data_IF_559070981995
#
_entry.id   IF_559070981995
#
_cell.length_a   1.000
_cell.length_b   1.000
_cell.length_c   1.000
_cell.angle_alpha   90.00
_cell.angle_beta   90.00
_cell.angle_gamma   90.00
#
_symmetry.space_group_name_H-M   'P 1'
#
loop_
_entity.id
_entity.type
_entity.pdbx_description
1 polymer ?
#
# COMPACT_ATOMS: atom_id res chain seq x y z
N UNK A 1 -43.97 6.67 3.05
CA UNK A 1 -42.81 7.64 2.62
C UNK A 1 -41.63 6.19 3.49
N UNK A 2 -41.83 4.76 3.39
CA UNK A 2 -40.62 4.04 4.41
C UNK A 2 -39.22 5.08 4.21
N UNK A 3 -38.65 5.16 5.84
CA UNK A 3 -37.66 5.57 6.08
C UNK A 3 -36.53 4.33 5.80
N UNK A 4 -35.31 5.23 4.68
CA UNK A 4 -34.60 3.97 5.06
C UNK A 4 -34.08 3.89 6.26
N UNK A 5 -33.79 2.44 6.60
CA UNK A 5 -32.82 2.35 8.12
C UNK A 5 -31.48 2.81 7.89
N UNK A 6 -30.78 3.10 9.15
CA UNK A 6 -29.45 3.31 8.98
C UNK A 6 -28.29 2.45 7.96
N UNK A 7 -29.16 1.12 8.04
CA UNK A 7 -28.42 0.18 7.63
C UNK A 7 -28.55 0.22 5.99
N UNK A 8 -29.75 0.76 5.42
CA UNK A 8 -29.96 0.66 4.15
C UNK A 8 -29.56 2.01 3.52
N UNK A 9 -29.13 3.30 4.21
CA UNK A 9 -28.29 4.49 4.18
C UNK A 9 -26.77 4.36 3.93
N UNK A 10 -26.71 3.57 5.10
CA UNK A 10 -25.00 3.05 4.94
C UNK A 10 -24.79 2.16 3.60
N UNK A 11 -25.42 1.60 3.03
CA UNK A 11 -24.68 0.98 1.66
C UNK A 11 -25.30 1.55 0.31
N UNK A 12 -26.84 2.55 1.19
CA UNK A 12 -26.70 3.13 -0.56
C UNK A 12 -25.92 4.36 -0.64
N UNK A 13 -25.26 4.88 0.58
CA UNK A 13 -23.81 5.47 0.23
C UNK A 13 -22.79 5.06 -0.31
N UNK A 14 -22.82 3.86 0.50
CA UNK A 14 -21.56 2.93 -0.24
C UNK A 14 -21.67 2.28 -1.63
N UNK A 15 -22.95 2.60 -2.02
CA UNK A 15 -23.45 2.31 -3.39
C UNK A 15 -22.98 3.48 -4.01
N UNK A 16 -23.14 4.77 -3.86
CA UNK A 16 -22.97 5.52 -4.27
C UNK A 16 -21.71 6.86 -4.66
N UNK A 17 -20.73 6.30 -2.91
CA UNK A 17 -19.94 6.52 -2.15
C UNK A 17 -19.18 5.32 -1.86
N UNK A 18 -18.39 5.10 -3.38
CA UNK A 18 -17.51 3.64 -2.94
C UNK A 18 -16.47 3.90 -1.65
N UNK A 19 -15.94 5.46 -1.75
CA UNK A 19 -14.95 5.39 -0.85
C UNK A 19 -15.09 5.86 0.88
N UNK A 20 -16.87 5.62 0.70
CA UNK A 20 -17.53 5.59 2.12
C UNK A 20 -17.82 4.20 2.92
N UNK A 21 -17.25 3.23 2.10
CA UNK A 21 -17.51 2.20 2.68
C UNK A 21 -16.12 1.90 3.84
N UNK A 22 -17.27 1.39 4.47
CA UNK A 22 -15.88 1.11 6.03
C UNK A 22 -15.03 -0.08 5.73
N UNK A 23 -13.43 0.25 5.27
CA UNK A 23 -12.27 -0.02 5.63
C UNK A 23 -12.67 -1.15 6.49
N UNK A 24 -11.92 -2.43 6.04
CA UNK A 24 -12.45 -3.67 6.74
C UNK A 24 -10.78 -3.67 7.75
N UNK A 25 -11.19 -3.61 8.89
CA UNK A 25 -11.42 -3.69 10.48
C UNK A 25 -9.66 -3.12 10.68
N UNK A 26 -9.42 -1.72 10.88
CA UNK A 26 -8.39 -1.12 10.75
C UNK A 26 -7.85 -1.90 11.61
N UNK A 27 -6.21 -2.12 11.87
CA UNK A 27 -5.10 -2.58 12.51
C UNK A 27 -5.02 -2.17 13.66
N UNK A 28 -5.42 -3.57 15.06
CA UNK A 28 -5.17 -2.41 16.68
C UNK A 28 -3.46 -2.34 16.37
N UNK A 29 -3.07 -0.71 16.53
CA UNK A 29 -1.72 0.20 16.59
C UNK A 29 -1.74 -0.20 18.30
N UNK A 30 -0.38 -0.96 18.64
CA UNK A 30 -0.37 -0.58 20.22
C UNK A 30 1.19 0.36 20.17
N UNK A 31 1.11 1.83 20.50
CA UNK A 31 2.52 1.69 20.99
C UNK A 31 3.69 1.46 21.59
N UNK A 32 3.42 0.79 22.84
CA UNK A 32 3.91 -0.18 23.71
C UNK A 32 4.70 -0.93 22.82
N UNK A 33 4.04 -1.64 21.66
CA UNK A 33 5.65 -2.41 20.72
C UNK A 33 6.57 -2.18 20.41
N UNK A 34 7.71 -2.65 20.54
CA UNK A 34 9.02 -2.36 19.77
C UNK A 34 8.70 -1.78 18.44
N UNK A 35 9.43 -0.98 17.74
CA UNK A 35 9.21 -0.27 16.55
C UNK A 35 9.74 -1.30 15.32
N UNK A 36 10.42 -2.15 16.18
CA UNK A 36 10.97 -3.69 14.64
C UNK A 36 11.47 -4.74 15.55
N UNK A 37 10.43 -5.30 15.61
CA UNK A 37 10.41 -7.32 16.35
C UNK A 37 11.65 -7.72 15.93
N UNK A 38 12.55 -7.31 14.82
CA UNK A 38 13.37 -8.30 14.17
C UNK A 38 15.01 -7.56 14.88
N UNK A 39 15.11 -6.31 14.89
CA UNK A 39 16.39 -5.44 15.64
C UNK A 39 16.65 -5.63 16.99
N UNK A 40 17.78 -6.10 17.14
CA UNK A 40 17.97 -5.40 18.88
C UNK A 40 18.12 -3.83 19.27
N UNK A 41 17.18 -3.48 20.53
CA UNK A 41 17.09 -2.01 20.56
C UNK A 41 18.53 -1.53 20.71
N UNK A 42 19.81 -1.59 21.02
CA UNK A 42 20.40 -1.07 21.01
C UNK A 42 21.05 -0.45 19.55
N UNK A 43 21.16 -1.74 18.21
CA UNK A 43 21.66 -1.57 17.13
C UNK A 43 20.30 -0.74 16.71
N UNK A 44 18.96 -0.31 16.82
CA UNK A 44 18.03 -0.12 16.13
C UNK A 44 18.67 1.81 16.21
N UNK A 45 18.62 2.10 16.84
CA UNK A 45 18.97 4.19 16.85
C UNK A 45 19.97 4.16 15.53
N UNK A 46 21.49 3.16 15.71
CA UNK A 46 22.48 3.21 14.64
C UNK A 46 21.85 3.00 13.08
N UNK A 47 21.03 1.52 12.83
CA UNK A 47 20.33 1.84 11.75
C UNK A 47 19.51 3.10 11.66
N UNK A 48 18.86 3.20 12.34
CA UNK A 48 18.19 4.40 12.02
C UNK A 48 18.52 5.57 11.66
N UNK A 49 19.75 5.80 12.21
CA UNK A 49 20.75 6.90 11.86
C UNK A 49 20.84 6.85 10.09
N UNK A 50 21.93 5.52 9.79
CA UNK A 50 22.49 5.28 8.83
C UNK A 50 21.05 5.34 7.21
N UNK A 51 20.03 5.01 7.62
CA UNK A 51 18.52 4.77 7.21
C UNK A 51 18.21 6.50 6.66
N UNK A 52 18.30 7.33 7.83
CA UNK A 52 17.66 8.59 7.54
C UNK A 52 19.02 9.54 7.00
N UNK A 53 20.58 9.25 6.74
CA UNK A 53 21.14 9.57 5.88
C UNK A 53 21.21 9.91 4.35
N UNK A 54 20.67 8.08 4.20
CA UNK A 54 20.46 7.59 2.69
C UNK A 54 19.26 8.35 2.31
N UNK A 55 18.18 8.52 3.09
CA UNK A 55 16.58 9.17 2.63
C UNK A 55 17.36 10.51 2.31
N UNK A 56 18.04 11.27 3.51
CA UNK A 56 18.32 12.58 2.91
C UNK A 56 18.87 13.14 1.93
N UNK A 57 19.61 12.36 1.69
CA UNK A 57 20.74 11.89 0.56
C UNK A 57 19.47 11.86 -1.03
N UNK A 58 19.21 10.84 -0.70
CA UNK A 58 18.24 10.71 -1.95
C UNK A 58 16.90 11.95 -1.81
N UNK A 59 16.72 12.45 -1.36
CA UNK A 59 15.94 13.86 -1.30
C UNK A 59 16.33 14.69 -1.89
N UNK A 60 17.60 15.01 -1.86
CA UNK A 60 18.67 16.05 -1.99
C UNK A 60 18.72 16.11 -3.79
N UNK A 61 19.04 15.25 -4.53
CA UNK A 61 18.85 15.94 -5.82
C UNK A 61 18.65 14.13 -6.30
N UNK A 62 18.37 13.88 -7.78
CA UNK A 62 18.44 13.02 -8.61
C UNK A 62 19.82 12.06 -8.77
N UNK A 63 21.04 12.79 -8.61
CA UNK A 63 22.22 12.92 -8.68
C UNK A 63 22.77 11.65 -7.59
N UNK A 64 22.22 11.75 -6.81
CA UNK A 64 22.31 11.58 -5.79
C UNK A 64 21.81 10.41 -5.07
N UNK A 65 20.82 10.22 -5.61
CA UNK A 65 20.06 8.76 -6.00
C UNK A 65 20.79 7.43 -5.69
N UNK A 66 22.16 7.02 -6.87
CA UNK A 66 22.85 6.33 -6.74
C UNK A 66 23.60 5.89 -5.39
N UNK A 67 24.14 6.91 -4.60
CA UNK A 67 24.46 6.68 -3.76
C UNK A 67 23.93 6.60 -2.33
N UNK A 68 22.27 6.79 -2.43
CA UNK A 68 21.46 6.25 -1.40
C UNK A 68 21.35 5.02 -1.77
N UNK A 69 21.04 4.68 -3.18
CA UNK A 69 20.89 3.05 -3.16
C UNK A 69 22.08 2.42 -2.58
N UNK A 70 23.19 2.77 -2.67
CA UNK A 70 24.02 1.88 -2.48
C UNK A 70 24.21 1.65 -0.72
N UNK A 71 24.29 2.90 -0.31
CA UNK A 71 24.06 2.73 1.47
C UNK A 71 22.89 1.98 1.81
N UNK A 72 21.22 1.91 1.07
CA UNK A 72 20.94 1.13 1.48
C UNK A 72 20.64 -0.53 1.25
N UNK A 73 21.51 -0.79 -0.16
CA UNK A 73 22.02 -2.22 -0.52
C UNK A 73 23.19 -3.02 0.77
N UNK A 74 23.92 -2.04 1.13
CA UNK A 74 24.95 -2.34 2.24
C UNK A 74 24.23 -2.44 3.45
N UNK A 75 22.78 -1.63 3.81
CA UNK A 75 22.24 -1.79 5.40
C UNK A 75 21.60 -3.21 4.96
N UNK A 76 20.82 -3.53 4.07
CA UNK A 76 20.06 -4.46 3.62
C UNK A 76 20.74 -6.11 3.89
N UNK A 77 21.98 -5.64 2.71
CA UNK A 77 23.06 -6.82 3.43
C UNK A 77 23.49 -7.19 4.80
N UNK A 78 23.84 -5.89 5.14
CA UNK A 78 24.66 -6.15 6.60
C UNK A 78 23.55 -6.80 7.69
N UNK A 79 21.94 -6.38 7.57
CA UNK A 79 20.56 -6.47 8.49
C UNK A 79 19.55 -6.91 7.87
N UNK A 80 19.41 -7.86 6.99
CA UNK A 80 18.51 -8.32 6.39
C UNK A 80 17.29 -8.70 6.93
N UNK A 81 17.24 -8.83 8.76
CA UNK A 81 15.93 -8.15 8.88
C UNK A 81 15.40 -7.01 9.06
N UNK A 82 15.61 -6.25 9.25
CA UNK A 82 15.64 -4.32 8.83
C UNK A 82 14.38 -4.12 7.81
N UNK A 83 13.06 -4.49 8.31
CA UNK A 83 11.86 -4.52 7.13
C UNK A 83 12.24 -2.81 6.73
N UNK A 84 12.46 -1.75 7.32
CA UNK A 84 12.42 -0.19 6.82
C UNK A 84 13.29 0.08 5.78
N UNK A 85 14.45 -0.67 5.94
CA UNK A 85 15.92 -0.31 4.98
C UNK A 85 15.23 -0.99 3.66
N UNK A 86 14.69 -2.10 3.55
CA UNK A 86 13.79 -2.95 2.48
C UNK A 86 13.10 -1.99 1.41
N UNK A 87 12.29 -1.60 2.58
CA UNK A 87 10.95 -0.53 1.70
C UNK A 87 11.78 0.52 1.58
N UNK A 88 12.60 1.61 1.97
CA UNK A 88 13.53 2.53 1.61
C UNK A 88 13.56 2.15 0.38
N UNK A 89 14.94 1.13 -0.12
CA UNK A 89 15.62 0.61 -0.69
C UNK A 89 14.73 0.42 -2.22
N UNK A 90 13.27 -0.33 -1.89
CA UNK A 90 12.71 -0.14 -3.07
C UNK A 90 11.84 1.33 -3.50
N UNK A 91 11.74 2.17 -2.81
CA UNK A 91 11.59 3.75 -3.10
C UNK A 91 12.46 4.31 -3.88
N UNK A 92 13.54 3.99 -3.54
CA UNK A 92 14.91 4.77 -4.28
C UNK A 92 15.01 4.22 -5.42
N UNK A 93 15.07 2.81 -5.56
CA UNK A 93 14.87 1.91 -6.69
C UNK A 93 13.56 2.23 -8.27
N UNK A 94 12.80 2.20 -7.39
CA UNK A 94 11.37 3.26 -7.88
C UNK A 94 11.81 4.31 -8.49
N UNK A 95 12.46 5.30 -7.73
CA UNK A 95 12.85 6.69 -8.45
C UNK A 95 14.13 6.68 -9.45
N UNK A 96 14.57 5.71 -9.63
CA UNK A 96 15.99 5.00 -10.28
C UNK A 96 15.17 4.81 -11.60
N UNK A 97 13.90 4.23 -11.58
CA UNK A 97 13.29 3.85 -12.83
C UNK A 97 13.88 2.26 -12.77
N UNK A 98 14.28 1.91 -11.79
CA UNK A 98 14.39 -0.06 -11.64
C UNK A 98 13.53 -0.78 -12.76
N UNK A 99 14.15 -1.98 -13.08
CA UNK A 99 12.89 -3.28 -13.27
C UNK A 99 12.26 -3.52 -12.01
N UNK A 100 10.97 -4.23 -12.36
CA UNK A 100 10.07 -4.74 -11.12
C UNK A 100 10.95 -5.67 -10.85
N UNK A 101 11.91 -6.18 -11.27
CA UNK A 101 11.99 -7.71 -10.60
C UNK A 101 13.13 -7.36 -9.80
N UNK A 102 13.96 -6.25 -9.84
CA UNK A 102 14.61 -5.78 -8.79
C UNK A 102 14.09 -5.34 -7.59
N UNK A 103 12.51 -4.57 -7.77
CA UNK A 103 11.98 -3.53 -6.37
C UNK A 103 11.56 -4.51 -5.71
N UNK A 104 10.21 -5.29 -6.82
CA UNK A 104 9.83 -6.19 -6.14
C UNK A 104 9.52 -7.21 -4.71
N UNK A 105 11.50 -8.04 -4.98
CA UNK A 105 11.92 -8.67 -3.66
C UNK A 105 12.40 -7.76 -2.14
N UNK A 106 12.78 -6.79 -2.06
CA UNK A 106 12.33 -5.79 -1.38
C UNK A 106 11.00 -5.42 -0.37
N UNK A 107 10.37 -4.93 -1.39
CA UNK A 107 8.64 -4.81 -1.10
C UNK A 107 8.41 -6.09 -0.29
N UNK A 108 8.51 -7.52 -0.77
CA UNK A 108 7.84 -8.78 -0.57
C UNK A 108 8.54 -8.98 1.23
N UNK A 109 10.10 -8.52 0.98
CA UNK A 109 10.74 -9.21 2.00
C UNK A 109 10.47 -7.98 3.38
N UNK A 110 10.16 -6.55 2.88
CA UNK A 110 9.41 -5.43 3.88
C UNK A 110 8.28 -6.38 4.68
N UNK A 111 7.28 -6.58 3.64
CA UNK A 111 5.85 -6.91 3.92
C UNK A 111 6.11 -8.34 5.00
N UNK A 112 6.62 -8.99 4.53
CA UNK A 112 7.20 -10.43 5.25
C UNK A 112 7.68 -9.87 6.62
N UNK A 113 8.68 -9.14 6.94
CA UNK A 113 9.45 -8.83 8.16
C UNK A 113 8.35 -7.60 8.87
N UNK A 114 7.42 -6.95 8.31
CA UNK A 114 6.77 -6.64 9.23
C UNK A 114 5.30 -6.71 9.67
N UNK A 115 4.87 -7.82 8.89
CA UNK A 115 3.88 -8.66 8.85
C UNK A 115 3.29 -8.82 10.39
N UNK A 116 1.97 -9.11 10.30
CA UNK A 116 2.16 -10.10 11.93
C UNK A 116 1.87 -11.29 11.81
N UNK A 117 2.16 -11.89 13.29
CA UNK A 117 1.91 -13.50 13.08
C UNK A 117 0.80 -13.96 12.85
N UNK A 118 -0.34 -13.19 13.23
CA UNK A 118 -2.07 -13.66 12.97
C UNK A 118 -2.79 -11.63 12.73
N UNK A 119 -3.75 -11.94 11.87
CA UNK A 119 -4.61 -10.67 11.54
C UNK A 119 -5.07 -9.73 12.51
N UNK A 120 -5.02 -10.54 13.58
CA UNK A 120 -5.83 -10.00 14.81
C UNK A 120 -4.38 -9.51 15.81
N UNK A 121 -3.61 -9.79 15.77
CA UNK A 121 -2.15 -9.55 16.40
C UNK A 121 -2.22 -7.96 16.18
N UNK A 122 -1.62 -7.18 17.73
CA UNK A 122 -1.64 -5.70 17.74
C UNK A 122 -0.08 -5.55 16.74
N UNK A 123 0.02 -4.35 16.30
CA UNK A 123 1.23 -3.80 15.33
C UNK A 123 1.87 -2.34 16.08
N UNK A 124 3.16 -2.36 15.78
CA UNK A 124 3.65 -1.61 16.19
C UNK A 124 3.19 0.37 15.09
N UNK A 125 3.46 0.97 15.26
CA UNK A 125 3.01 2.63 14.35
C UNK A 125 4.17 2.23 13.58
N UNK A 126 5.70 2.00 13.57
CA UNK A 126 6.18 1.89 12.99
C UNK A 126 6.23 0.61 11.73
N UNK A 127 5.67 -0.55 12.30
CA UNK A 127 5.29 -1.70 11.45
C UNK A 127 4.19 -1.14 10.48
N UNK A 128 3.13 -0.71 11.10
CA UNK A 128 1.56 -0.32 10.25
C UNK A 128 2.41 0.51 9.24
N UNK A 129 3.07 1.29 9.55
CA UNK A 129 3.47 2.83 8.25
C UNK A 129 4.75 1.84 7.47
N UNK A 130 5.33 0.89 7.62
CA UNK A 130 6.24 -0.02 6.80
C UNK A 130 5.09 -0.85 5.84
N UNK A 131 4.03 -1.44 7.07
CA UNK A 131 3.67 -2.27 5.67
C UNK A 131 2.52 -0.97 4.49
N UNK A 132 2.28 -0.17 5.38
CA UNK A 132 0.78 1.04 4.26
C UNK A 132 2.08 1.65 3.41
N UNK A 133 3.12 1.28 3.24
CA UNK A 133 4.12 2.43 2.55
C UNK A 133 4.38 0.96 1.40
N UNK A 134 5.00 0.01 1.87
CA UNK A 134 5.44 -0.92 1.02
C UNK A 134 3.92 -1.74 0.25
N UNK A 135 2.80 -2.12 0.61
CA UNK A 135 1.56 -2.58 0.39
C UNK A 135 1.52 -1.58 -1.25
N UNK A 136 1.23 0.05 -0.97
CA UNK A 136 1.21 1.29 -1.63
C UNK A 136 1.69 1.19 -2.71
N UNK A 137 3.51 0.93 -2.39
CA UNK A 137 4.23 0.72 -3.74
C UNK A 137 4.06 -0.57 -4.98
N UNK A 138 3.98 -1.66 -3.78
CA UNK A 138 4.10 -2.82 -4.58
C UNK A 138 2.53 -2.83 -5.87
N UNK A 139 1.53 -2.17 -5.06
CA UNK A 139 0.17 -1.42 -5.85
C UNK A 139 0.37 -0.85 -6.95
N UNK A 140 1.18 0.08 -6.76
CA UNK A 140 1.71 0.87 -7.84
C UNK A 140 2.06 0.30 -9.10
N UNK A 141 2.91 -0.84 -8.40
CA UNK A 141 3.99 -1.60 -9.50
C UNK A 141 3.43 -2.52 -10.39
N UNK A 142 1.99 -3.12 -9.53
CA UNK A 142 1.24 -4.06 -10.60
C UNK A 142 0.27 -3.30 -11.05
N UNK A 143 0.06 -2.33 -10.85
CA UNK A 143 -1.04 -1.42 -11.41
C UNK A 143 -0.17 -0.26 -12.82
N UNK A 144 0.79 -0.28 -12.84
CA UNK A 144 1.56 0.42 -14.02
C UNK A 144 2.05 -0.75 -14.89
N UNK A 145 2.37 -2.32 -14.32
CA UNK A 145 2.05 -3.10 -15.41
C UNK A 145 1.21 -3.46 -16.24
N UNK A 146 -0.30 -3.46 -15.36
CA UNK A 146 -1.73 -3.88 -15.95
C UNK A 146 -2.06 -2.81 -16.69
N UNK A 147 -1.50 -1.63 -16.99
CA UNK A 147 -1.79 0.05 -17.58
C UNK A 147 -0.67 -0.41 -19.12
N UNK A 148 0.64 -1.23 -18.25
CA UNK A 148 1.01 -1.42 -19.86
C UNK A 148 0.82 -2.54 -20.63
N UNK A 149 -0.66 -3.15 -20.50
CA UNK A 149 -1.04 -4.63 -21.34
C UNK A 149 -0.65 -5.72 -20.29
N UNK A 150 -0.66 -5.71 -19.21
CA UNK A 150 0.13 -6.76 -18.03
C UNK A 150 -1.53 -7.53 -17.99
N UNK A 151 -1.76 -8.64 -17.51
CA UNK A 151 -2.63 -9.21 -17.40
C UNK A 151 -3.74 -9.09 -16.13
N UNK A 152 -5.14 -9.82 -16.43
CA UNK A 152 -6.01 -9.24 -15.18
C UNK A 152 -5.65 -9.75 -13.84
N UNK A 153 -4.72 -10.53 -13.49
CA UNK A 153 -3.77 -11.15 -12.69
C UNK A 153 -3.67 -9.65 -11.77
N UNK A 154 -2.79 -9.01 -12.01
CA UNK A 154 -1.76 -7.68 -12.39
C UNK A 154 -2.78 -6.88 -11.65
N UNK A 155 -3.84 -6.41 -12.35
CA UNK A 155 -4.90 -5.82 -12.09
C UNK A 155 -5.36 -6.36 -10.29
N UNK A 156 -5.70 -7.33 -10.38
CA UNK A 156 -5.99 -7.97 -9.04
C UNK A 156 -5.28 -8.30 -8.22
N UNK A 157 -3.77 -7.87 -8.11
CA UNK A 157 -2.84 -8.01 -7.34
C UNK A 157 -2.67 -6.41 -6.76
N UNK A 158 -2.81 -5.39 -7.82
CA UNK A 158 -3.12 -4.06 -7.40
C UNK A 158 -4.11 -3.60 -7.02
N UNK A 159 -5.20 -4.15 -6.90
CA UNK A 159 -6.64 -4.04 -6.30
C UNK A 159 -6.51 -4.61 -4.78
N UNK A 160 -5.76 -5.80 -4.58
CA UNK A 160 -5.39 -6.46 -3.08
C UNK A 160 -4.36 -5.53 -2.38
N UNK A 161 -3.51 -5.58 -2.98
CA UNK A 161 -2.24 -4.63 -2.73
C UNK A 161 -2.65 -2.92 -2.18
N UNK A 162 -3.43 -2.48 -2.73
CA UNK A 162 -3.98 -1.29 -2.52
C UNK A 162 -5.44 -1.23 -1.70
N UNK A 163 -5.87 -2.02 -1.25
CA UNK A 163 -6.70 -2.51 -0.02
C UNK A 163 -5.60 -2.48 1.54
N UNK A 164 -4.70 -3.25 1.32
CA UNK A 164 -4.02 -3.86 2.62
C UNK A 164 -3.33 -2.36 2.82
N UNK A 165 -2.57 -1.74 1.73
CA UNK A 165 -1.86 -0.50 2.00
C UNK A 165 -3.08 0.53 2.65
N UNK A 166 -4.38 0.49 2.18
CA UNK A 166 -5.56 1.69 3.11
C UNK A 166 -5.88 1.10 4.00
N UNK A 167 -5.91 -0.58 4.28
CA UNK A 167 -6.31 -0.87 5.64
C UNK A 167 -5.04 -0.30 6.54
N UNK A 168 -3.74 0.05 6.55
CA UNK A 168 -2.53 0.30 7.09
C UNK A 168 -2.61 1.78 7.49
N UNK A 169 -3.89 2.60 6.60
CA UNK A 169 -3.73 4.00 6.82
C UNK A 169 -2.91 4.64 5.59
N UNK A 170 -2.61 4.15 4.66
CA UNK A 170 -2.79 4.44 3.63
C UNK A 170 -3.89 5.47 2.81
N UNK A 171 -3.75 6.68 2.62
CA UNK A 171 -4.99 7.56 2.13
C UNK A 171 -5.12 7.51 0.94
N UNK A 172 -4.09 7.44 -0.21
CA UNK A 172 -3.86 7.10 -1.31
C UNK A 172 -4.54 5.79 -1.90
N UNK A 173 -3.75 4.94 -1.23
CA UNK A 173 -4.13 3.37 -1.35
C UNK A 173 -5.57 3.01 -1.14
N UNK A 174 -6.16 3.75 -0.19
CA UNK A 174 -7.48 3.84 0.10
C UNK A 174 -8.38 3.80 -1.17
N UNK A 175 -7.99 5.60 -1.54
CA UNK A 175 -8.41 6.06 -2.79
C UNK A 175 -8.78 4.88 -3.96
N UNK A 176 -7.49 4.46 -3.92
CA UNK A 176 -6.92 3.19 -5.33
C UNK A 176 -7.54 1.65 -4.91
N UNK A 177 -7.74 1.55 -4.08
CA UNK A 177 -8.64 0.26 -3.99
C UNK A 177 -9.88 0.48 -4.14
N UNK A 178 -10.66 1.39 -4.10
CA UNK A 178 -11.90 1.58 -4.63
C UNK A 178 -11.94 1.41 -6.02
N UNK A 179 -10.74 2.29 -6.50
CA UNK A 179 -10.85 2.70 -7.99
C UNK A 179 -10.59 1.57 -8.98
N UNK A 180 -9.41 0.61 -8.57
CA UNK A 180 -9.17 -0.93 -8.66
C UNK A 180 -10.14 -1.97 -8.80
N UNK A 181 -11.27 -1.98 -7.62
CA UNK A 181 -11.84 -2.62 -7.33
C UNK A 181 -12.54 -3.28 -9.07
N UNK A 182 -12.48 -4.44 -9.40
CA UNK A 182 -12.97 -5.03 -10.44
C UNK A 182 -14.54 -5.04 -10.42
N UNK A 183 -15.22 -5.36 -9.08
CA UNK A 183 -16.62 -5.51 -8.54
C UNK A 183 -16.82 -3.98 -8.85
N UNK A 184 -16.71 -3.05 -8.08
CA UNK A 184 -17.11 -1.73 -7.91
C UNK A 184 -17.34 -0.89 -9.81
N UNK A 185 -16.07 -1.80 -10.54
CA UNK A 185 -15.88 -1.30 -12.08
C UNK A 185 -17.48 -1.73 -12.85
N UNK A 186 -17.45 -3.06 -12.61
CA UNK A 186 -18.50 -3.86 -13.04
C UNK A 186 -19.68 -3.49 -12.62
N UNK A 187 -19.95 -3.12 -11.68
CA UNK A 187 -21.48 -2.60 -10.70
C UNK A 187 -22.08 -1.16 -11.51
N UNK A 188 -20.75 -0.74 -11.33
CA UNK A 188 -21.02 0.87 -11.66
C UNK A 188 -21.19 0.71 -13.59
N UNK A 189 -20.58 -0.04 -14.20
CA UNK A 189 -21.15 -0.23 -15.78
C UNK A 189 -22.27 -0.37 -16.02
N UNK A 190 -22.81 -1.88 -14.92
CA UNK A 190 -24.17 -1.96 -15.56
C UNK A 190 -25.03 -1.12 -14.71
N UNK A 191 -24.92 -0.69 -13.69
CA UNK A 191 -25.84 0.91 -12.96
C UNK A 191 -26.15 2.14 -14.19
N UNK A 192 -24.41 2.17 -14.90
CA UNK A 192 -24.91 3.36 -16.02
C UNK A 192 -25.60 3.33 -17.03
N UNK A 193 -25.37 1.70 -17.64
CA UNK A 193 -26.10 1.26 -18.48
C UNK A 193 -27.20 1.07 -18.19
N UNK A 194 -27.83 0.58 -17.21
CA UNK A 194 -29.62 0.76 -16.91
C UNK A 194 -29.64 1.98 -17.04
N UNK A 195 -29.28 3.10 -15.98
CA UNK A 195 -29.77 4.69 -16.45
C UNK A 195 -29.78 5.20 -17.91
N UNK A 196 -28.97 4.09 -18.49
CA UNK A 196 -28.56 5.01 -19.82
C UNK A 196 -29.84 4.57 -20.95
N UNK A 197 -30.74 3.57 -20.36
CA UNK A 197 -31.75 2.92 -20.91
C UNK A 197 -32.83 3.72 -20.58
N UNK A 198 -33.25 3.69 -19.60
CA UNK A 198 -34.38 4.29 -19.37
C UNK A 198 -34.69 5.91 -19.71
N UNK A 199 -33.69 6.39 -19.28
CA UNK A 199 -33.64 7.93 -20.37
C UNK A 199 -33.97 7.71 -21.58
N UNK A 200 -33.28 6.98 -22.67
CA UNK A 200 -33.59 6.37 -23.46
C UNK A 200 -35.17 5.90 -23.92
N UNK A 201 -35.71 5.59 -22.99
CA UNK A 201 -37.09 5.09 -23.23
C UNK A 201 -38.30 6.21 -22.80
N UNK A 202 -37.60 7.26 -21.78
CA UNK A 202 -38.78 8.11 -21.72
C UNK A 202 -38.60 9.69 -22.81
N UNK A 203 -37.72 9.31 -24.21
CA UNK A 203 -37.68 10.38 -25.21
C UNK A 203 -38.55 9.57 -26.45
#
# INVERSE_FOLDING_TARGET
MSALTINDSTVLTQLFDPESAPSSATPSIDPSLPSDPHTPSHLLQALKQTELNAIKLAESSPAALPESRKLLEELTIAYPTYASAHNNLAQVLRMLSAPATEILPHLNEAIKLSSPPTPISPLSPSQAKILSQAYTQRAAIYYSMFKQGGSEDMEGAASRDFFEGGRYGNGIAREMAVRTNPYARLCGAIVKEAMRNEYAECL
#
